data_IF_837865832226
#
_entry.id   IF_837865832226
#
_cell.length_a   1.000
_cell.length_b   1.000
_cell.length_c   1.000
_cell.angle_alpha   90.00
_cell.angle_beta   90.00
_cell.angle_gamma   90.00
#
_symmetry.space_group_name_H-M   'P 1'
#
loop_
_entity.id
_entity.type
_entity.pdbx_description
1 polymer ?
#
# COMPACT_ATOMS: atom_id res chain seq x y z
N UNK A 1 15.59 -42.62 26.10
CA UNK A 1 14.58 -43.50 26.99
C UNK A 1 13.31 -42.93 27.85
N UNK A 2 12.33 -42.54 27.23
CA UNK A 2 11.59 -41.86 27.78
C UNK A 2 11.35 -41.73 28.96
N UNK A 3 10.82 -40.84 29.81
CA UNK A 3 9.64 -40.74 30.65
C UNK A 3 8.30 -40.00 30.57
N UNK A 4 7.22 -41.18 30.61
CA UNK A 4 6.06 -41.21 30.54
C UNK A 4 5.38 -40.22 31.85
N UNK A 5 4.79 -39.29 31.69
CA UNK A 5 3.72 -39.08 33.39
C UNK A 5 2.33 -38.74 32.78
N UNK A 6 1.51 -39.73 33.80
CA UNK A 6 -0.19 -39.76 33.44
C UNK A 6 -0.40 -38.23 33.97
N UNK A 7 -1.65 -38.43 34.03
CA UNK A 7 -2.72 -37.73 34.34
C UNK A 7 -3.49 -38.47 35.37
N UNK A 8 -4.07 -37.66 36.83
CA UNK A 8 -4.17 -37.91 37.75
C UNK A 8 -6.09 -37.84 37.16
N UNK A 9 -7.40 -38.73 37.11
CA UNK A 9 -8.04 -38.86 36.89
C UNK A 9 -9.01 -38.64 38.88
N UNK A 10 -10.00 -38.01 39.18
CA UNK A 10 -10.75 -37.95 40.76
C UNK A 10 -11.98 -37.13 40.55
N UNK A 11 -13.07 -37.60 40.49
CA UNK A 11 -14.71 -37.35 40.23
C UNK A 11 -14.76 -36.80 41.62
N UNK A 12 -15.93 -35.96 42.03
CA UNK A 12 -17.11 -35.95 42.32
C UNK A 12 -17.97 -34.30 42.53
N UNK A 13 -19.01 -34.84 42.23
CA UNK A 13 -20.59 -34.04 41.95
C UNK A 13 -20.90 -32.78 42.74
N UNK A 14 -21.42 -32.24 41.63
CA UNK A 14 -22.96 -32.06 41.59
C UNK A 14 -23.25 -31.03 42.91
N UNK A 15 -23.62 -29.69 42.23
CA UNK A 15 -25.13 -29.14 42.59
C UNK A 15 -25.83 -28.41 41.43
N UNK A 16 -26.73 -28.78 41.33
CA UNK A 16 -27.71 -28.02 40.28
C UNK A 16 -27.99 -26.60 40.78
N UNK A 17 -27.99 -25.86 39.82
CA UNK A 17 -28.86 -24.77 39.55
C UNK A 17 -29.36 -23.98 38.22
N UNK A 18 -30.75 -24.65 38.18
CA UNK A 18 -31.59 -24.30 36.80
C UNK A 18 -31.74 -22.46 37.32
N UNK A 19 -31.38 -21.74 36.05
CA UNK A 19 -31.86 -20.56 35.86
C UNK A 19 -31.69 -19.88 34.67
N UNK A 20 -33.15 -20.64 34.32
CA UNK A 20 -33.26 -19.93 32.81
C UNK A 20 -33.44 -18.19 32.82
N UNK A 21 -32.34 -17.42 31.97
CA UNK A 21 -33.06 -16.06 31.66
C UNK A 21 -32.87 -15.86 29.96
N UNK A 22 -33.99 -15.91 29.47
CA UNK A 22 -34.36 -15.36 28.20
C UNK A 22 -33.50 -13.44 28.10
N UNK A 23 -33.05 -13.50 26.79
CA UNK A 23 -32.29 -11.99 26.85
C UNK A 23 -33.17 -11.15 26.39
N UNK A 24 -33.67 -10.25 27.36
CA UNK A 24 -34.40 -8.91 27.31
C UNK A 24 -34.09 -8.17 25.91
N UNK A 25 -34.93 -7.16 25.49
CA UNK A 25 -34.88 -6.44 24.11
C UNK A 25 -34.55 -4.95 24.71
N UNK A 26 -34.04 -4.14 23.78
CA UNK A 26 -33.46 -2.73 23.97
C UNK A 26 -32.63 -2.36 24.85
N UNK A 27 -31.36 -1.70 23.87
CA UNK A 27 -31.27 0.42 24.29
C UNK A 27 -30.77 0.27 23.15
N UNK A 28 -32.09 1.31 21.87
CA UNK A 28 -31.52 1.78 20.83
C UNK A 28 -31.57 3.36 21.46
N UNK A 29 -30.15 3.67 21.76
CA UNK A 29 -29.72 5.27 21.44
C UNK A 29 -28.64 5.71 21.84
N UNK A 30 -27.33 5.50 21.05
CA UNK A 30 -26.13 5.83 21.12
C UNK A 30 -25.55 6.13 19.98
N UNK A 31 -25.88 7.16 19.26
CA UNK A 31 -25.33 7.62 17.94
C UNK A 31 -23.69 8.65 18.57
N UNK A 32 -22.59 7.27 18.67
CA UNK A 32 -21.55 7.90 18.66
C UNK A 32 -21.19 8.91 17.95
N UNK A 33 -21.59 10.24 17.91
CA UNK A 33 -20.82 11.19 16.95
C UNK A 33 -19.72 10.69 16.73
N UNK A 34 -19.35 10.74 15.30
CA UNK A 34 -17.81 10.13 14.81
C UNK A 34 -17.47 11.29 14.89
N UNK A 35 -15.76 11.36 15.92
CA UNK A 35 -15.05 12.41 16.04
C UNK A 35 -14.62 13.19 14.82
N UNK A 36 -15.09 14.52 14.65
CA UNK A 36 -14.91 15.18 13.17
C UNK A 36 -13.54 14.46 12.44
N UNK A 37 -13.63 14.32 11.38
CA UNK A 37 -12.50 13.97 10.80
C UNK A 37 -11.52 15.22 10.59
N UNK A 38 -9.81 14.82 10.86
CA UNK A 38 -8.89 16.31 10.86
C UNK A 38 -9.20 16.76 9.41
N UNK A 39 -9.46 18.48 9.67
CA UNK A 39 -9.70 19.15 8.17
C UNK A 39 -8.32 19.30 7.68
N UNK A 40 -7.45 18.44 7.54
CA UNK A 40 -6.12 18.30 7.14
C UNK A 40 -5.49 17.35 6.48
N UNK A 41 -5.35 17.41 5.19
CA UNK A 41 -4.63 16.15 4.66
C UNK A 41 -3.54 15.39 5.41
N UNK A 42 -3.05 14.22 5.44
CA UNK A 42 -2.17 13.21 5.55
C UNK A 42 -1.51 12.45 4.42
N UNK A 43 -0.33 12.02 4.82
CA UNK A 43 0.35 11.16 4.52
C UNK A 43 1.00 9.88 5.32
N UNK A 44 0.40 8.57 4.52
CA UNK A 44 0.39 7.70 5.71
C UNK A 44 1.13 6.15 4.76
N UNK A 45 2.55 6.13 5.26
CA UNK A 45 3.12 5.13 4.69
C UNK A 45 2.79 3.26 4.71
N UNK A 46 2.19 3.43 3.86
CA UNK A 46 1.52 1.78 4.21
C UNK A 46 2.73 0.37 4.46
N UNK A 47 3.73 1.10 3.63
CA UNK A 47 4.47 0.12 3.44
C UNK A 47 6.14 0.86 3.34
N UNK A 48 7.14 0.19 3.45
CA UNK A 48 8.40 1.08 3.18
C UNK A 48 9.55 -0.08 3.55
N UNK A 49 9.41 -1.34 3.03
CA UNK A 49 10.47 -2.38 2.82
C UNK A 49 10.46 -2.59 1.52
N UNK A 50 11.86 -3.20 0.99
CA UNK A 50 11.87 -3.35 -0.79
C UNK A 50 11.00 -4.46 -1.11
N UNK A 51 11.27 -4.75 -2.50
CA UNK A 51 10.17 -5.80 -3.02
C UNK A 51 10.39 -7.10 -1.94
N UNK A 52 11.12 -7.60 -1.86
CA UNK A 52 11.00 -8.89 -0.96
C UNK A 52 10.08 -8.25 0.58
N UNK A 53 10.20 -7.36 0.83
CA UNK A 53 9.24 -6.97 2.44
C UNK A 53 10.22 -7.41 3.16
N UNK A 54 10.58 -7.05 4.59
CA UNK A 54 11.53 -6.81 6.03
C UNK A 54 10.27 -7.37 6.93
N UNK A 55 10.74 -8.56 7.62
CA UNK A 55 11.98 -9.06 7.04
C UNK A 55 12.05 -10.47 5.83
N UNK A 56 13.46 -10.38 5.77
CA UNK A 56 13.53 -11.48 4.36
C UNK A 56 13.25 -12.90 4.69
N UNK A 57 12.37 -13.33 4.53
CA UNK A 57 12.14 -14.76 4.68
C UNK A 57 13.37 -15.89 4.41
N UNK A 58 14.18 -15.29 3.54
CA UNK A 58 14.89 -16.24 3.66
C UNK A 58 16.47 -16.28 4.33
N UNK A 59 16.23 -15.09 4.59
CA UNK A 59 17.24 -14.97 5.88
C UNK A 59 16.87 -15.34 7.18
N UNK A 60 15.48 -15.65 7.67
CA UNK A 60 15.03 -16.58 8.70
C UNK A 60 15.01 -17.99 8.62
N UNK A 61 14.80 -18.76 7.12
CA UNK A 61 14.51 -19.78 6.91
C UNK A 61 16.03 -20.62 6.70
N UNK A 62 17.41 -19.35 6.77
CA UNK A 62 18.88 -20.07 6.34
C UNK A 62 19.39 -18.91 7.62
N UNK A 63 18.81 -19.17 8.53
CA UNK A 63 19.95 -17.73 9.33
C UNK A 63 21.53 -17.73 9.26
N UNK A 64 22.46 -16.74 8.87
CA UNK A 64 23.49 -16.68 9.05
C UNK A 64 24.26 -16.69 10.40
N UNK A 65 25.58 -17.18 10.52
CA UNK A 65 26.16 -16.47 11.79
C UNK A 65 27.61 -15.36 11.62
N UNK A 66 26.89 -14.52 12.66
CA UNK A 66 26.03 -14.39 13.44
C UNK A 66 24.51 -13.81 12.72
N UNK A 67 23.54 -14.21 13.06
CA UNK A 67 22.12 -13.62 12.72
C UNK A 67 21.93 -11.96 12.43
N UNK A 68 21.32 -11.93 11.00
CA UNK A 68 21.39 -10.63 10.51
C UNK A 68 20.08 -9.81 11.26
N UNK A 69 20.67 -8.64 11.91
CA UNK A 69 20.34 -7.84 13.32
C UNK A 69 19.27 -7.22 12.74
N UNK A 70 19.17 -6.93 11.08
CA UNK A 70 17.84 -6.24 10.77
C UNK A 70 16.77 -7.39 10.73
N UNK A 71 16.91 -8.53 10.26
CA UNK A 71 15.72 -9.40 9.76
C UNK A 71 15.26 -10.28 11.50
N UNK A 72 16.54 -9.94 12.88
CA UNK A 72 16.47 -10.02 14.16
C UNK A 72 15.56 -9.16 14.57
N UNK A 73 15.97 -7.54 14.33
CA UNK A 73 14.88 -6.78 14.41
C UNK A 73 13.25 -6.79 13.91
N UNK A 74 13.29 -7.19 13.15
CA UNK A 74 12.17 -7.61 12.24
C UNK A 74 11.01 -8.50 12.79
N UNK A 75 11.60 -9.43 13.55
CA UNK A 75 10.85 -10.09 14.70
C UNK A 75 10.69 -10.56 15.71
N UNK A 76 11.64 -9.18 16.22
CA UNK A 76 11.89 -8.97 17.67
C UNK A 76 10.21 -8.63 18.43
N UNK A 77 9.44 -7.94 17.38
CA UNK A 77 7.97 -7.53 18.46
C UNK A 77 7.36 -8.20 16.88
N UNK A 78 5.64 -8.07 17.71
CA UNK A 78 4.21 -8.54 16.83
C UNK A 78 4.13 -7.25 15.97
N UNK A 79 3.95 -7.84 14.32
CA UNK A 79 4.16 -7.08 12.83
C UNK A 79 3.87 -5.76 13.56
N UNK A 80 2.52 -5.17 14.28
CA UNK A 80 1.53 -4.31 14.52
C UNK A 80 2.02 -3.34 15.26
N UNK A 81 2.97 -3.34 15.51
CA UNK A 81 4.25 -2.85 17.05
C UNK A 81 5.39 -2.95 16.64
N UNK A 82 6.18 -3.31 15.52
CA UNK A 82 7.02 -3.38 14.78
C UNK A 82 7.46 -2.31 13.38
N UNK A 83 8.26 -1.32 13.70
CA UNK A 83 8.71 -0.99 12.56
C UNK A 83 9.98 -1.54 11.92
N UNK A 84 10.32 -2.34 12.63
CA UNK A 84 10.91 -3.15 11.29
C UNK A 84 10.38 -4.31 10.63
N UNK A 85 9.48 -4.74 10.73
CA UNK A 85 8.18 -5.64 10.34
C UNK A 85 7.55 -4.56 9.00
N UNK A 86 7.93 -4.11 8.01
CA UNK A 86 8.16 -3.06 6.70
C UNK A 86 7.51 -4.00 5.35
N UNK A 87 6.11 -3.69 4.95
CA UNK A 87 5.68 -4.20 3.96
C UNK A 87 5.91 -3.53 2.63
N UNK A 88 5.89 -3.92 1.46
CA UNK A 88 5.84 -3.55 0.43
C UNK A 88 5.73 -2.05 0.48
N UNK A 89 7.15 -1.34 -0.38
CA UNK A 89 6.53 0.23 -0.62
C UNK A 89 5.36 0.90 -1.21
N UNK A 90 4.48 1.33 -0.57
CA UNK A 90 3.31 1.86 -0.68
C UNK A 90 2.55 3.41 0.31
N UNK A 91 2.44 4.02 -0.37
CA UNK A 91 1.63 5.36 0.37
C UNK A 91 0.29 5.61 -0.17
N UNK A 92 -0.36 6.14 0.82
CA UNK A 92 -2.07 6.32 1.49
C UNK A 92 -1.99 7.98 1.49
N UNK A 93 -2.30 9.05 0.28
CA UNK A 93 -2.89 9.68 0.57
C UNK A 93 -3.84 10.61 1.24
N UNK A 94 -4.20 10.43 2.29
CA UNK A 94 -5.38 11.19 2.67
C UNK A 94 -5.77 12.55 2.44
N UNK A 95 -6.52 13.16 0.94
CA UNK A 95 -6.00 13.99 0.74
C UNK A 95 -7.71 15.07 1.20
N UNK A 96 -7.51 15.99 1.88
CA UNK A 96 -8.78 17.24 2.32
C UNK A 96 -8.98 18.23 1.12
N UNK A 97 -9.93 18.36 0.69
CA UNK A 97 -10.24 19.68 0.34
C UNK A 97 -11.70 20.16 0.72
N UNK A 98 -11.81 21.29 1.10
CA UNK A 98 -13.34 21.62 1.61
C UNK A 98 -13.92 20.87 2.19
N UNK A 99 -13.24 20.44 3.65
CA UNK A 99 -13.51 19.18 4.40
C UNK A 99 -14.16 18.18 3.71
N UNK A 100 -13.65 17.49 2.37
CA UNK A 100 -13.87 16.32 2.04
C UNK A 100 -12.82 15.63 1.92
N UNK A 101 -12.87 14.29 2.77
CA UNK A 101 -11.58 13.70 2.39
C UNK A 101 -11.43 12.77 0.75
N UNK A 102 -10.40 12.69 0.24
CA UNK A 102 -10.97 11.75 -0.89
C UNK A 102 -8.94 10.72 -0.66
N UNK A 103 -9.29 9.70 -0.86
CA UNK A 103 -8.09 8.55 -0.71
C UNK A 103 -7.21 8.18 -1.34
N UNK A 104 -6.29 8.32 -1.77
CA UNK A 104 -5.15 8.32 -3.12
C UNK A 104 -4.18 6.87 -2.63
N UNK A 105 -4.27 6.23 -3.40
CA UNK A 105 -3.59 5.04 -3.10
C UNK A 105 -2.27 4.89 -4.12
N UNK A 106 -1.03 5.16 -4.03
CA UNK A 106 0.41 4.85 -4.52
C UNK A 106 0.89 3.83 -4.45
N UNK A 107 0.95 2.69 -5.48
CA UNK A 107 1.45 1.26 -5.76
C UNK A 107 0.05 0.27 -4.61
N UNK A 108 -0.29 -0.55 -4.98
CA UNK A 108 -1.10 -2.47 -4.42
C UNK A 108 -0.49 -3.59 -4.61
N UNK A 109 0.94 -3.34 -3.83
CA UNK A 109 1.92 -4.50 -3.50
C UNK A 109 1.09 -6.18 -3.15
N UNK A 110 1.96 -7.03 -3.55
CA UNK A 110 1.69 -8.26 -2.95
C UNK A 110 0.99 -8.54 -1.13
N UNK A 111 1.50 -7.35 -0.30
CA UNK A 111 1.20 -6.68 0.94
C UNK A 111 -0.23 -6.08 1.08
N UNK A 112 -0.66 -6.08 0.44
CA UNK A 112 -1.76 -4.80 -0.12
C UNK A 112 -2.72 -5.46 1.65
N UNK A 113 -3.38 -7.14 1.50
CA UNK A 113 -4.10 -7.40 2.76
C UNK A 113 -3.83 -7.19 3.99
N UNK A 114 -2.23 -6.82 4.54
CA UNK A 114 -1.74 -6.74 5.34
C UNK A 114 -1.56 -5.11 5.54
N UNK A 115 -1.44 -4.36 4.73
CA UNK A 115 -1.41 -2.92 4.74
C UNK A 115 -2.91 -2.68 5.07
N UNK A 116 -4.18 -3.09 4.55
CA UNK A 116 -5.19 -3.10 4.61
C UNK A 116 -5.73 -2.96 6.39
N UNK A 117 -5.29 -4.35 6.84
CA UNK A 117 -5.67 -4.87 8.39
C UNK A 117 -4.72 -3.78 9.04
N UNK A 118 -3.74 -3.49 8.88
CA UNK A 118 -2.94 -2.84 9.89
C UNK A 118 -3.03 -1.27 9.93
N UNK A 119 -2.96 -0.41 8.40
CA UNK A 119 -3.28 0.94 8.62
C UNK A 119 -4.61 1.44 7.93
N UNK A 120 -5.48 0.67 7.26
CA UNK A 120 -6.43 1.14 6.59
C UNK A 120 -7.61 1.49 8.33
N UNK A 121 -7.52 0.23 8.62
CA UNK A 121 -8.34 -0.05 10.07
C UNK A 121 -7.78 0.99 11.26
N UNK A 122 -6.46 0.81 11.37
CA UNK A 122 -5.75 1.99 12.29
C UNK A 122 -6.17 3.35 11.86
N UNK A 123 -6.09 3.94 11.27
CA UNK A 123 -6.45 4.81 10.30
C UNK A 123 -8.00 5.40 10.36
N UNK A 124 -9.05 4.21 10.23
CA UNK A 124 -10.48 4.58 9.78
C UNK A 124 -10.41 4.83 8.00
N UNK A 125 -9.96 3.94 7.55
CA UNK A 125 -9.99 4.86 5.93
C UNK A 125 -11.26 3.95 5.36
N UNK A 126 -12.18 4.74 5.27
CA UNK A 126 -13.41 3.86 4.31
C UNK A 126 -13.49 3.16 3.53
N UNK A 127 -12.31 3.39 2.10
CA UNK A 127 -12.42 3.09 0.61
C UNK A 127 -10.82 3.90 -0.24
N UNK A 128 -10.85 3.85 -0.76
CA UNK A 128 -10.04 4.00 -1.89
C UNK A 128 -10.54 5.10 -3.32
N UNK A 129 -10.40 6.44 -3.43
CA UNK A 129 -11.09 7.33 -4.70
C UNK A 129 -9.81 6.54 -5.84
N UNK A 130 -8.87 6.53 -5.82
CA UNK A 130 -8.36 6.28 -6.88
C UNK A 130 -7.01 5.52 -6.59
N UNK A 131 -6.38 4.94 -7.79
CA UNK A 131 -4.90 4.28 -7.23
C UNK A 131 -4.23 4.83 -8.14
N UNK A 132 -2.74 4.74 -8.13
CA UNK A 132 -1.64 5.35 -9.35
C UNK A 132 -0.67 4.18 -8.75
N UNK A 133 -0.39 3.70 -10.26
CA UNK A 133 1.15 2.78 -10.41
C UNK A 133 1.87 3.24 -11.20
N UNK A 134 3.20 2.80 -10.12
CA UNK A 134 4.62 3.29 -10.28
C UNK A 134 5.09 2.50 -11.59
N UNK A 135 5.18 1.42 -11.23
CA UNK A 135 5.29 0.59 -11.92
C UNK A 135 4.82 -0.86 -12.60
N UNK A 136 4.98 -2.06 -12.83
CA UNK A 136 4.61 -3.22 -13.40
C UNK A 136 5.07 -4.62 -12.27
N UNK A 137 6.42 -4.08 -11.81
CA UNK A 137 6.58 -5.32 -10.75
C UNK A 137 5.88 -5.66 -9.60
N UNK A 138 6.10 -7.16 -9.27
CA UNK A 138 5.14 -7.72 -8.31
C UNK A 138 4.84 -6.82 -7.06
N UNK A 139 5.81 -6.36 -6.16
CA UNK A 139 5.68 -5.25 -4.70
C UNK A 139 5.17 -4.08 -5.56
N UNK A 140 4.72 -3.37 -6.40
CA UNK A 140 3.67 -2.46 -6.90
C UNK A 140 2.28 -2.78 -7.40
N UNK A 141 2.06 -4.16 -7.99
CA UNK A 141 1.28 -4.61 -8.60
C UNK A 141 0.31 -5.87 -8.21
N UNK A 142 0.81 -6.69 -7.41
CA UNK A 142 0.18 -8.14 -7.14
C UNK A 142 -0.98 -7.96 -5.95
N UNK A 143 -1.50 -6.99 -5.51
CA UNK A 143 -2.54 -6.85 -4.78
C UNK A 143 -4.14 -6.00 -5.59
N UNK A 144 -3.48 -6.11 -7.05
CA UNK A 144 -5.26 -5.79 -7.92
C UNK A 144 -5.74 -6.62 -7.75
N UNK A 145 -6.03 -7.73 -7.25
CA UNK A 145 -6.89 -9.00 -6.83
C UNK A 145 -7.53 -8.09 -5.89
N UNK A 146 -6.87 -7.86 -4.91
CA UNK A 146 -7.85 -7.42 -3.50
C UNK A 146 -8.43 -5.78 -3.86
N UNK A 147 -8.56 -5.51 -4.94
CA UNK A 147 -9.24 -3.94 -4.92
C UNK A 147 -10.47 -3.76 -4.62
N UNK A 148 -10.84 -4.66 -4.69
CA UNK A 148 -12.59 -4.41 -4.93
C UNK A 148 -13.05 -4.28 -3.09
N UNK A 149 -11.71 -4.83 -2.08
CA UNK A 149 -11.84 -4.44 -1.15
C UNK A 149 -12.25 -3.51 0.02
N UNK A 150 -11.70 -2.36 -1.25
CA UNK A 150 -11.69 -0.88 -0.86
C UNK A 150 -12.30 0.17 -1.72
N UNK A 151 -13.04 -0.69 -2.52
CA UNK A 151 -13.64 0.39 -3.60
C UNK A 151 -14.95 1.13 -2.88
N UNK A 152 -15.31 2.35 -3.29
CA UNK A 152 -16.54 2.72 -2.36
C UNK A 152 -17.86 2.11 -3.27
N UNK A 153 -18.52 2.29 -2.20
CA UNK A 153 -19.85 1.59 -1.92
C UNK A 153 -21.06 2.94 -2.48
N UNK A 154 -22.00 3.09 -3.39
CA UNK A 154 -23.11 4.01 -3.73
C UNK A 154 -24.17 3.82 -2.67
N UNK A 155 -25.06 4.18 -2.73
CA UNK A 155 -26.28 4.08 -1.67
C UNK A 155 -27.16 2.99 -1.59
N UNK A 156 -26.86 2.32 -3.21
CA UNK A 156 -27.58 1.25 -3.30
C UNK A 156 -27.02 -0.25 -3.73
N UNK A 157 -25.43 -0.15 -2.54
CA UNK A 157 -24.48 -1.11 -2.44
C UNK A 157 -23.93 -1.37 -3.85
N UNK A 158 -23.79 -0.95 -5.09
CA UNK A 158 -23.53 -0.81 -5.77
C UNK A 158 -21.81 -0.29 -5.70
N UNK A 159 -20.89 -1.12 -6.34
CA UNK A 159 -19.62 -1.22 -6.72
C UNK A 159 -19.44 0.28 -7.58
N UNK A 160 -18.89 1.21 -7.25
CA UNK A 160 -18.13 2.35 -8.34
C UNK A 160 -17.03 2.19 -8.88
N UNK A 161 -16.71 1.92 -10.21
CA UNK A 161 -15.35 2.06 -10.94
C UNK A 161 -14.40 2.52 -10.07
N UNK A 162 -13.40 2.12 -9.58
CA UNK A 162 -12.20 2.74 -9.55
C UNK A 162 -11.36 3.12 -10.37
N UNK A 163 -10.68 4.38 -10.78
CA UNK A 163 -9.71 5.29 -11.63
C UNK A 163 -8.44 4.55 -10.95
N UNK A 164 -7.63 3.50 -12.04
CA UNK A 164 -6.22 3.03 -11.68
C UNK A 164 -5.52 3.95 -13.14
N UNK A 165 -4.32 4.94 -12.52
CA UNK A 165 -3.55 5.33 -13.48
C UNK A 165 -2.19 4.99 -13.61
N UNK A 166 -1.71 4.66 -14.88
CA UNK A 166 -0.78 4.14 -15.38
C UNK A 166 -0.42 4.41 -16.42
N UNK A 167 1.29 3.70 -17.16
CA UNK A 167 1.86 3.76 -18.40
C UNK A 167 0.83 2.83 -19.16
N UNK A 168 1.14 3.39 -20.48
CA UNK A 168 0.66 1.53 -21.63
C UNK A 168 1.25 0.70 -21.10
N UNK A 169 2.63 0.95 -21.00
CA UNK A 169 4.22 0.01 -20.77
C UNK A 169 3.53 -1.10 -19.71
N UNK A 170 2.94 -0.15 -18.36
CA UNK A 170 2.78 -1.24 -17.54
C UNK A 170 1.45 -2.10 -17.65
N UNK A 171 0.27 -1.26 -18.41
CA UNK A 171 -1.05 -1.50 -18.37
C UNK A 171 -0.87 -2.66 -19.41
N UNK A 172 -0.21 -2.53 -20.61
CA UNK A 172 0.24 -4.28 -21.64
C UNK A 172 0.98 -5.26 -20.67
N UNK A 173 1.71 -5.01 -19.33
CA UNK A 173 2.55 -6.33 -18.78
C UNK A 173 0.90 -6.75 -17.88
N UNK A 174 0.20 -5.70 -17.32
CA UNK A 174 -1.11 -6.32 -16.06
C UNK A 174 -2.27 -6.80 -17.33
N UNK A 175 -2.40 -6.26 -18.16
CA UNK A 175 -3.54 -7.46 -19.36
C UNK A 175 -2.74 -8.61 -19.44
N UNK A 176 -1.57 -9.03 -19.69
CA UNK A 176 -0.82 -10.52 -19.92
C UNK A 176 -0.84 -11.05 -18.97
N UNK A 177 -0.49 -10.46 -17.46
CA UNK A 177 -0.76 -11.27 -15.82
C UNK A 177 -1.99 -11.29 -15.62
N UNK A 178 -3.28 -10.77 -15.51
CA UNK A 178 -4.36 -10.69 -15.42
C UNK A 178 -5.65 -10.19 -16.27
N UNK A 179 -5.77 -11.15 -17.76
CA UNK A 179 -6.50 -10.37 -18.41
C UNK A 179 -8.01 -10.71 -18.00
N UNK A 180 -8.30 -11.37 -16.65
CA UNK A 180 -9.74 -11.41 -16.19
C UNK A 180 -9.57 -10.25 -15.89
N UNK A 181 -8.77 -8.97 -15.68
CA UNK A 181 -8.91 -7.65 -14.94
C UNK A 181 -9.49 -6.78 -16.15
N UNK A 182 -9.07 -6.97 -17.21
CA UNK A 182 -9.57 -6.18 -18.61
C UNK A 182 -11.17 -6.66 -19.06
N UNK A 183 -11.67 -7.53 -18.62
CA UNK A 183 -12.83 -8.50 -19.10
C UNK A 183 -13.81 -8.21 -18.08
N UNK A 184 -14.40 -6.82 -18.05
CA UNK A 184 -15.28 -6.10 -17.43
C UNK A 184 -16.67 -7.00 -17.58
N UNK A 185 -16.47 -8.18 -18.18
CA UNK A 185 -18.25 -8.75 -18.34
C UNK A 185 -17.60 -10.15 -17.95
N UNK A 186 -18.41 -10.57 -16.72
CA UNK A 186 -18.86 -11.94 -16.59
C UNK A 186 -19.33 -13.06 -17.56
N UNK A 187 -18.78 -13.96 -18.17
CA UNK A 187 -18.57 -14.91 -18.81
C UNK A 187 -20.08 -15.95 -18.78
N UNK A 188 -20.42 -15.65 -17.42
CA UNK A 188 -21.58 -16.57 -17.00
C UNK A 188 -22.64 -16.00 -16.28
N UNK A 189 -22.53 -14.47 -16.24
CA UNK A 189 -23.81 -14.03 -15.96
C UNK A 189 -24.19 -14.21 -14.58
N UNK A 190 -23.15 -14.30 -13.81
CA UNK A 190 -23.08 -14.11 -12.30
C UNK A 190 -22.70 -12.94 -11.92
N UNK A 191 -23.86 -12.09 -11.69
CA UNK A 191 -24.31 -10.60 -11.10
C UNK A 191 -23.55 -10.27 -9.67
N UNK A 192 -23.77 -11.47 -8.83
CA UNK A 192 -23.51 -11.32 -7.67
C UNK A 192 -21.95 -11.85 -7.46
N UNK A 193 -21.05 -11.95 -8.16
CA UNK A 193 -19.31 -11.72 -8.40
C UNK A 193 -18.57 -10.82 -8.04
N UNK A 194 -18.20 -10.17 -6.78
CA UNK A 194 -17.56 -9.69 -5.94
C UNK A 194 -16.28 -9.17 -6.87
N UNK A 195 -16.51 -8.79 -8.23
CA UNK A 195 -15.61 -8.44 -9.39
C UNK A 195 -14.98 -6.73 -8.98
N UNK A 196 -13.51 -6.35 -9.11
CA UNK A 196 -13.03 -4.90 -8.99
C UNK A 196 -13.46 -4.56 -10.45
N UNK A 197 -14.08 -3.16 -10.63
CA UNK A 197 -14.72 -2.51 -11.33
C UNK A 197 -13.77 -1.35 -11.27
N UNK A 198 -12.78 -1.69 -12.45
CA UNK A 198 -11.63 -0.73 -12.64
C UNK A 198 -11.82 0.36 -14.18
N UNK A 199 -11.44 1.19 -13.90
CA UNK A 199 -11.37 2.10 -14.72
C UNK A 199 -9.97 2.74 -14.91
N UNK A 200 -9.22 1.81 -15.96
CA UNK A 200 -7.97 1.92 -17.01
C UNK A 200 -7.51 3.58 -17.29
N UNK A 201 -6.51 4.00 -16.59
CA UNK A 201 -6.01 5.75 -16.86
C UNK A 201 -4.75 5.65 -17.55
N UNK A 202 -4.78 5.96 -18.67
CA UNK A 202 -2.96 5.60 -19.35
C UNK A 202 -2.86 7.16 -19.26
N UNK A 203 -1.15 7.22 -18.42
CA UNK A 203 -1.15 9.00 -17.94
C UNK A 203 0.74 8.24 -18.92
N UNK A 204 0.69 10.02 -19.23
CA UNK A 204 2.02 9.82 -19.80
C UNK A 204 3.19 9.76 -18.91
N UNK A 205 4.63 8.94 -19.90
CA UNK A 205 5.75 9.46 -18.83
C UNK A 205 6.54 10.62 -18.97
N UNK A 206 5.55 11.81 -18.32
CA UNK A 206 6.20 12.72 -18.90
C UNK A 206 6.34 14.09 -17.66
N UNK A 207 7.13 15.01 -17.48
CA UNK A 207 7.07 15.82 -16.41
C UNK A 207 6.03 17.31 -16.55
N UNK A 208 5.74 16.96 -17.82
CA UNK A 208 5.40 18.35 -19.18
C UNK A 208 3.66 17.88 -18.85
N UNK A 209 3.12 16.34 -18.33
CA UNK A 209 1.82 16.07 -18.77
C UNK A 209 1.46 15.84 -17.42
N UNK A 210 0.88 16.56 -16.66
CA UNK A 210 -0.01 16.25 -15.23
C UNK A 210 -1.13 16.13 -15.13
N UNK A 211 -1.52 14.94 -14.26
CA UNK A 211 -3.16 14.78 -14.65
C UNK A 211 -3.67 14.73 -12.89
N UNK A 212 -4.85 14.28 -13.20
CA UNK A 212 -5.54 14.47 -11.85
C UNK A 212 -6.20 13.33 -10.97
N UNK A 213 -5.81 12.99 -10.26
CA UNK A 213 -6.74 11.76 -9.27
C UNK A 213 -7.20 12.53 -8.61
N UNK A 214 -8.44 12.21 -8.37
CA UNK A 214 -9.25 12.53 -7.13
C UNK A 214 -9.32 14.14 -6.87
N UNK A 215 -9.23 15.06 -7.55
CA UNK A 215 -9.10 16.14 -7.16
C UNK A 215 -7.38 16.50 -7.04
N UNK A 216 -6.68 15.60 -6.89
CA UNK A 216 -5.06 16.50 -6.55
C UNK A 216 -4.22 16.11 -8.09
N UNK A 217 -3.45 17.27 -8.36
CA UNK A 217 -3.16 17.35 -9.04
C UNK A 217 -1.34 16.65 -9.37
N UNK A 218 -1.26 15.67 -9.79
CA UNK A 218 0.44 14.64 -10.37
C UNK A 218 1.01 15.23 -11.23
N UNK A 219 2.25 15.39 -11.13
CA UNK A 219 3.28 15.56 -12.17
C UNK A 219 4.22 13.85 -12.06
N UNK A 220 4.01 13.44 -13.07
CA UNK A 220 4.94 12.54 -12.81
C UNK A 220 6.56 11.99 -13.07
N UNK A 221 6.60 11.52 -12.61
CA UNK A 221 8.39 11.80 -12.39
C UNK A 221 9.33 10.91 -12.68
N UNK A 222 9.60 10.39 -14.30
CA UNK A 222 10.27 9.40 -14.96
C UNK A 222 11.77 9.35 -14.03
N UNK A 223 12.05 8.00 -13.59
CA UNK A 223 13.34 7.89 -13.25
C UNK A 223 13.78 6.49 -13.57
N UNK A 224 14.85 6.00 -13.79
CA UNK A 224 15.92 4.76 -14.07
C UNK A 224 15.63 4.20 -12.62
N UNK A 225 15.23 3.17 -12.66
CA UNK A 225 14.99 1.88 -11.87
C UNK A 225 15.73 0.49 -12.34
N UNK A 226 17.02 0.61 -12.38
CA UNK A 226 18.04 -0.46 -13.24
C UNK A 226 18.48 0.53 -14.43
N UNK A 227 19.24 -0.57 -15.38
CA UNK A 227 19.75 -0.27 -16.60
C UNK A 227 18.54 -0.59 -17.47
N UNK A 228 18.14 0.87 -18.56
CA UNK A 228 17.28 0.37 -19.46
C UNK A 228 15.43 0.47 -19.32
N UNK A 229 15.80 0.79 -18.04
CA UNK A 229 14.02 0.44 -17.34
C UNK A 229 14.00 2.24 -16.72
N UNK A 230 12.29 1.96 -17.01
CA UNK A 230 11.76 3.47 -16.48
C UNK A 230 10.79 2.89 -15.34
N UNK A 231 10.76 3.80 -14.42
CA UNK A 231 9.60 3.59 -13.61
C UNK A 231 9.51 5.48 -13.19
N UNK A 232 7.84 5.25 -12.93
CA UNK A 232 7.32 7.03 -12.02
C UNK A 232 7.78 6.71 -10.55
N UNK A 233 8.55 8.09 -10.03
CA UNK A 233 7.62 9.00 -9.06
C UNK A 233 6.84 9.81 -9.47
N UNK A 234 6.45 10.59 -8.14
CA UNK A 234 5.39 11.66 -8.28
C UNK A 234 5.56 12.97 -7.56
N UNK A 235 5.50 13.71 -8.14
CA UNK A 235 5.78 15.33 -7.46
C UNK A 235 3.77 15.28 -7.81
N UNK A 236 3.32 16.20 -6.09
CA UNK A 236 2.01 16.54 -5.78
C UNK A 236 2.19 16.96 -4.68
N UNK A 237 0.79 18.18 -4.88
CA UNK A 237 0.73 19.16 -3.24
C UNK A 237 0.37 20.75 -3.83
N UNK A 238 -0.57 20.62 -2.89
CA UNK A 238 -1.20 22.38 -3.26
C UNK A 238 0.07 23.21 -2.59
N UNK A 239 -0.41 23.38 -0.92
CA UNK A 239 0.76 24.05 -0.26
C UNK A 239 1.89 23.71 0.17
N UNK A 240 2.51 21.58 -0.14
CA UNK A 240 3.63 21.83 0.10
C UNK A 240 3.78 21.00 -1.11
N UNK A 241 5.45 20.98 -1.58
CA UNK A 241 5.29 20.43 -2.75
C UNK A 241 6.00 19.16 -2.43
N UNK A 242 5.65 18.03 -2.69
CA UNK A 242 6.27 16.48 -1.91
C UNK A 242 6.41 15.65 -3.35
N UNK A 243 7.62 15.41 -3.14
CA UNK A 243 8.31 14.28 -4.24
C UNK A 243 8.56 12.69 -3.22
N UNK A 244 7.84 11.90 -4.24
CA UNK A 244 7.90 10.98 -3.88
C UNK A 244 8.12 9.93 -5.07
N UNK A 245 9.50 9.26 -4.67
CA UNK A 245 10.32 8.16 -5.57
C UNK A 245 10.47 7.05 -5.22
N UNK A 246 10.03 5.73 -4.83
CA UNK A 246 9.55 4.74 -4.31
C UNK A 246 10.84 4.12 -5.34
N UNK A 247 11.39 3.70 -6.14
CA UNK A 247 11.98 2.99 -6.74
C UNK A 247 13.30 3.82 -8.11
N UNK A 248 14.11 3.94 -7.13
CA UNK A 248 15.05 4.87 -8.13
C UNK A 248 16.73 4.26 -7.85
N UNK A 249 16.79 4.18 -9.00
CA UNK A 249 18.87 3.95 -8.59
C UNK A 249 19.23 5.69 -9.68
N UNK A 250 18.67 6.32 -10.43
CA UNK A 250 19.38 7.31 -11.07
C UNK A 250 18.32 8.24 -11.89
N UNK A 251 18.17 9.44 -11.15
CA UNK A 251 17.33 10.88 -11.71
C UNK A 251 17.65 10.87 -13.08
N UNK A 252 16.98 11.00 -14.22
CA UNK A 252 16.80 11.69 -15.48
C UNK A 252 17.05 12.93 -15.34
N UNK A 253 17.19 13.99 -16.25
CA UNK A 253 17.87 15.26 -16.19
C UNK A 253 16.44 16.57 -16.58
N UNK A 254 15.12 15.84 -16.89
CA UNK A 254 13.93 16.31 -16.82
C UNK A 254 13.72 16.57 -15.07
N UNK A 255 14.14 15.45 -14.32
CA UNK A 255 12.96 15.07 -13.57
C UNK A 255 14.39 15.67 -12.45
N UNK A 256 15.05 15.50 -12.14
CA UNK A 256 15.89 16.26 -11.38
C UNK A 256 15.99 17.30 -11.74
N UNK A 257 15.81 18.19 -13.00
CA UNK A 257 15.50 19.91 -12.98
C UNK A 257 14.20 20.11 -12.20
N UNK A 258 13.26 19.23 -12.37
CA UNK A 258 11.76 19.57 -11.83
C UNK A 258 11.78 19.52 -10.06
N UNK A 259 12.91 18.86 -9.31
CA UNK A 259 12.68 18.62 -7.97
C UNK A 259 13.89 19.33 -7.38
N UNK A 260 14.66 19.76 -8.31
CA UNK A 260 16.03 20.99 -7.61
C UNK A 260 15.66 22.00 -6.97
N UNK A 261 16.16 22.67 -6.29
CA UNK A 261 16.12 23.79 -6.20
C UNK A 261 15.95 25.05 -7.04
N UNK A 262 17.51 24.46 -8.16
CA UNK A 262 17.89 25.53 -9.19
C UNK A 262 17.03 25.00 -10.39
N UNK A 263 16.10 24.49 -10.35
CA UNK A 263 15.11 24.26 -11.32
C UNK A 263 14.07 24.53 -11.16
N UNK A 264 12.81 24.08 -11.27
CA UNK A 264 11.41 24.49 -10.55
C UNK A 264 10.90 24.74 -9.33
N UNK A 265 11.90 24.27 -8.70
CA UNK A 265 11.62 25.27 -7.17
C UNK A 265 12.14 24.27 -6.50
N UNK A 266 12.22 24.82 -5.26
CA UNK A 266 12.68 23.55 -3.47
C UNK A 266 11.32 22.98 -3.17
N UNK A 267 11.16 21.49 -2.98
CA UNK A 267 10.17 20.55 -2.47
C UNK A 267 10.58 20.91 -0.88
N UNK A 268 8.99 21.03 0.03
CA UNK A 268 9.28 21.02 0.90
C UNK A 268 9.05 19.47 1.35
N UNK A 269 8.53 18.23 1.12
CA UNK A 269 9.29 17.18 1.28
C UNK A 269 9.61 16.36 -0.14
N UNK A 270 11.19 15.69 0.12
CA UNK A 270 11.61 14.15 -0.55
C UNK A 270 11.09 13.31 0.10
N UNK A 271 10.35 12.21 -0.53
CA UNK A 271 10.36 11.03 -0.20
C UNK A 271 11.13 10.01 -1.08
N UNK A 272 12.32 9.34 -1.05
CA UNK A 272 12.77 8.32 -1.67
C UNK A 272 13.59 7.12 -1.43
N UNK A 273 13.46 6.32 -1.61
CA UNK A 273 13.76 5.35 -1.84
C UNK A 273 15.31 5.16 -1.49
N UNK A 274 16.03 4.13 -0.50
CA UNK A 274 17.54 4.05 -0.06
C UNK A 274 17.73 2.66 0.28
N UNK A 275 17.83 1.53 -0.47
CA UNK A 275 17.54 0.09 -0.61
C UNK A 275 18.88 -0.47 0.06
N UNK A 276 20.36 0.38 -0.23
CA UNK A 276 21.49 -0.08 0.26
C UNK A 276 22.50 1.55 0.73
N UNK A 277 22.67 1.27 2.22
CA UNK A 277 23.38 2.37 2.84
C UNK A 277 25.45 1.80 2.47
N UNK A 278 26.16 2.56 1.80
CA UNK A 278 27.56 2.07 1.46
C UNK A 278 27.76 1.02 0.91
N UNK A 279 26.97 0.37 -0.51
CA UNK A 279 27.45 0.20 -1.40
C UNK A 279 28.34 0.64 -2.07
N UNK A 280 28.99 -0.12 -3.00
CA UNK A 280 29.46 0.37 -4.22
C UNK A 280 28.48 -0.17 -5.32
N UNK A 281 27.97 1.36 -5.24
CA UNK A 281 26.85 1.78 -6.87
C UNK A 281 27.52 1.00 -7.46
N UNK A 282 27.13 -0.09 -8.13
CA UNK A 282 27.57 -0.82 -9.60
C UNK A 282 26.39 -0.03 -10.47
N UNK A 283 27.44 -0.60 -12.03
CA UNK A 283 25.90 0.14 -12.95
C UNK A 283 24.71 -0.94 -13.19
N UNK A 284 24.50 -1.96 -12.53
CA UNK A 284 23.52 -3.00 -12.16
C UNK A 284 22.74 -2.80 -11.36
N UNK A 285 22.87 -2.17 -10.06
CA UNK A 285 22.15 -1.11 -9.05
C UNK A 285 20.64 -0.85 -9.42
N UNK A 286 19.65 -1.60 -9.01
CA UNK A 286 18.56 -1.04 -9.32
C UNK A 286 17.57 -0.06 -8.64
N UNK A 287 18.35 -0.10 -7.14
CA UNK A 287 18.53 1.06 -6.42
C UNK A 287 19.64 2.16 -6.04
N UNK A 288 19.23 3.44 -5.35
CA UNK A 288 20.24 4.76 -5.09
C UNK A 288 20.63 4.14 -4.10
N UNK A 289 21.56 4.22 -4.35
CA UNK A 289 23.36 4.46 -2.81
C UNK A 289 23.67 5.41 -2.99
N UNK A 290 23.00 6.48 -1.29
CA UNK A 290 23.70 7.60 -0.73
C UNK A 290 24.73 7.29 -0.47
N UNK A 291 26.13 8.13 -0.97
CA UNK A 291 27.23 7.66 -0.76
C UNK A 291 27.47 9.24 0.28
N UNK A 292 28.19 9.11 1.32
CA UNK A 292 28.12 9.73 2.45
C UNK A 292 29.68 10.34 2.11
#
# INVERSE_FOLDING_TARGET
MNPVFQAPSGTNKDQSVQGSVEPDPFDSSTKGAAKPQSSSSSLIFLGTGCSGSLPDTRCLLKPSTPPCGVCSMGVSLPPERNPNYRLNTSLLIDYCHDETHKYILIDIGKTFREQVLRWFVHHKVPSVNSIILTHEHADAVLGLDEVWVVQPRNGRNDIEQIPIFLTQFTMDSIARRFPYLMEQKPEDGDEDAQAAKIDWKIIEDDVDKPFVASGLEFVPLPVMHGEGYICLGFLFGRRARVAYLSDVSRFLPKTENVISKSGAGQLDLLILEANALHGVGDSSSTHLTLKS
#
